data_IF_046568183606
#
_entry.id   IF_046568183606
#
_cell.length_a   1.000
_cell.length_b   1.000
_cell.length_c   1.000
_cell.angle_alpha   90.00
_cell.angle_beta   90.00
_cell.angle_gamma   90.00
#
_symmetry.space_group_name_H-M   'P 1'
#
loop_
_entity.id
_entity.type
_entity.pdbx_description
1 polymer ?
2 non-polymer ?
3 non-polymer ?
4 non-polymer ?
5 non-polymer ?
6 non-polymer ?
7 water ?
#
# COMPACT_ATOMS: atom_id res chain seq x y z
N UNK A 23 8.46 11.70 -14.06
CA UNK A 23 8.81 10.42 -13.37
C UNK A 23 7.56 9.63 -13.00
N UNK A 24 6.97 9.94 -11.84
CA UNK A 24 5.86 9.17 -11.29
C UNK A 24 4.57 9.33 -12.09
N UNK A 25 4.38 10.50 -12.71
CA UNK A 25 3.12 10.80 -13.41
C UNK A 25 2.86 9.91 -14.63
N UNK A 26 3.92 9.39 -15.25
CA UNK A 26 3.77 8.59 -16.47
C UNK A 26 3.92 7.08 -16.26
N UNK A 27 4.04 6.63 -15.02
CA UNK A 27 4.09 5.19 -14.76
C UNK A 27 2.69 4.62 -14.96
N UNK A 28 2.54 3.61 -15.83
CA UNK A 28 1.22 3.02 -16.00
C UNK A 28 0.72 2.36 -14.72
N UNK A 29 -0.60 2.36 -14.53
CA UNK A 29 -1.20 1.64 -13.39
C UNK A 29 -0.87 0.15 -13.44
N UNK A 30 -0.75 -0.41 -14.64
CA UNK A 30 -0.41 -1.83 -14.76
C UNK A 30 -0.34 -2.35 -16.17
N UNK A 31 0.31 -3.50 -16.32
CA UNK A 31 0.41 -4.21 -17.60
C UNK A 31 -0.88 -4.95 -17.96
N UNK A 32 -1.61 -5.43 -16.96
CA UNK A 32 -2.88 -6.12 -17.18
C UNK A 32 -3.77 -5.97 -15.95
N UNK A 33 -4.51 -4.87 -15.90
CA UNK A 33 -5.31 -4.50 -14.73
C UNK A 33 -6.59 -5.33 -14.64
N UNK A 34 -7.10 -5.57 -13.42
CA UNK A 34 -6.56 -5.15 -12.14
C UNK A 34 -5.57 -6.14 -11.54
N UNK A 35 -5.36 -7.30 -12.16
CA UNK A 35 -4.58 -8.34 -11.49
C UNK A 35 -3.06 -8.19 -11.58
N UNK A 36 -2.58 -7.49 -12.61
CA UNK A 36 -1.13 -7.28 -12.85
C UNK A 36 -0.92 -5.76 -12.85
N UNK A 37 -0.44 -5.24 -11.73
CA UNK A 37 -0.36 -3.79 -11.54
C UNK A 37 1.02 -3.37 -11.06
N UNK A 38 1.28 -2.07 -11.14
CA UNK A 38 2.55 -1.50 -10.69
C UNK A 38 2.37 -0.77 -9.37
N UNK A 39 3.38 -0.85 -8.51
CA UNK A 39 3.39 -0.10 -7.26
C UNK A 39 4.66 0.73 -7.17
N UNK A 40 4.49 2.02 -6.92
CA UNK A 40 5.62 2.90 -6.64
C UNK A 40 5.81 2.90 -5.12
N UNK A 41 7.00 2.50 -4.69
CA UNK A 41 7.31 2.38 -3.27
C UNK A 41 7.64 3.75 -2.68
N UNK A 42 6.98 4.09 -1.58
CA UNK A 42 7.25 5.34 -0.86
C UNK A 42 8.06 5.12 0.43
N UNK A 43 7.75 4.02 1.12
CA UNK A 43 8.32 3.73 2.44
C UNK A 43 8.76 2.26 2.49
N UNK A 44 10.08 2.01 2.51
CA UNK A 44 10.57 0.62 2.63
C UNK A 44 10.20 -0.02 3.96
N UNK A 45 9.98 -1.34 3.94
CA UNK A 45 9.79 -2.11 5.17
C UNK A 45 10.89 -1.81 6.17
N UNK A 46 10.49 -1.58 7.41
CA UNK A 46 11.41 -1.40 8.54
C UNK A 46 12.31 -0.16 8.44
N UNK A 47 11.97 0.77 7.54
CA UNK A 47 12.75 1.98 7.40
C UNK A 47 12.54 2.84 8.64
N UNK A 48 13.44 3.78 8.86
CA UNK A 48 13.29 4.72 9.98
C UNK A 48 11.94 5.45 9.83
N UNK A 49 11.31 5.84 10.95
CA UNK A 49 9.88 6.20 10.96
C UNK A 49 9.59 7.59 10.38
N UNK A 50 9.82 7.71 9.08
CA UNK A 50 9.61 8.94 8.34
C UNK A 50 8.70 8.60 7.17
N UNK A 51 7.59 9.31 7.07
CA UNK A 51 6.58 9.06 6.05
C UNK A 51 6.91 9.93 4.83
N UNK A 52 7.24 9.30 3.71
CA UNK A 52 7.45 10.01 2.44
C UNK A 52 6.22 9.81 1.56
N UNK A 53 5.95 10.80 0.71
CA UNK A 53 4.89 10.73 -0.28
C UNK A 53 5.42 11.18 -1.62
N UNK A 54 5.09 10.44 -2.68
CA UNK A 54 5.50 10.83 -4.02
C UNK A 54 4.67 12.03 -4.46
N UNK A 55 5.34 13.04 -5.00
CA UNK A 55 4.65 14.19 -5.55
C UNK A 55 4.76 14.11 -7.07
N UNK A 56 3.64 13.86 -7.73
CA UNK A 56 3.63 13.76 -9.20
C UNK A 56 3.88 15.10 -9.90
N UNK A 57 3.57 16.21 -9.23
CA UNK A 57 3.87 17.53 -9.78
C UNK A 57 5.38 17.82 -9.77
N UNK A 58 6.09 17.27 -8.79
CA UNK A 58 7.53 17.50 -8.64
C UNK A 58 8.40 16.37 -9.20
N UNK A 59 7.86 15.16 -9.27
CA UNK A 59 8.62 13.98 -9.68
C UNK A 59 9.58 13.48 -8.61
N UNK A 60 9.34 13.87 -7.36
CA UNK A 60 10.23 13.54 -6.25
C UNK A 60 9.45 13.07 -5.03
N UNK A 61 10.14 12.36 -4.14
CA UNK A 61 9.58 12.04 -2.83
C UNK A 61 9.65 13.27 -1.92
N UNK A 62 8.57 13.52 -1.18
CA UNK A 62 8.48 14.63 -0.26
C UNK A 62 8.32 14.07 1.16
N UNK A 63 8.99 14.69 2.12
CA UNK A 63 8.84 14.29 3.51
C UNK A 63 7.46 14.76 3.97
N UNK A 64 6.57 13.83 4.26
CA UNK A 64 5.22 14.21 4.68
C UNK A 64 5.20 14.47 6.18
N UNK A 65 5.66 13.50 6.96
CA UNK A 65 5.82 13.71 8.39
C UNK A 65 6.68 12.65 9.05
N UNK A 66 7.26 13.04 10.18
CA UNK A 66 7.91 12.11 11.09
C UNK A 66 6.81 11.47 11.92
N UNK A 67 6.75 10.14 11.91
CA UNK A 67 5.70 9.43 12.63
C UNK A 67 5.84 9.68 14.13
N UNK A 68 4.78 10.23 14.74
CA UNK A 68 4.83 10.66 16.13
C UNK A 68 5.19 9.57 17.14
N UNK A 69 4.66 8.37 16.90
CA UNK A 69 4.93 7.21 17.74
C UNK A 69 6.30 6.56 17.49
N UNK A 70 6.97 6.93 16.40
CA UNK A 70 8.22 6.28 16.02
C UNK A 70 8.07 4.86 15.50
N UNK A 71 6.84 4.43 15.20
CA UNK A 71 6.59 3.08 14.71
C UNK A 71 6.95 2.98 13.23
N UNK A 72 7.43 1.81 12.81
CA UNK A 72 7.89 1.59 11.44
C UNK A 72 6.90 0.72 10.68
N UNK A 73 6.77 0.98 9.38
CA UNK A 73 5.96 0.13 8.51
C UNK A 73 6.54 -1.29 8.51
N UNK A 74 5.72 -2.31 8.81
CA UNK A 74 6.29 -3.65 8.88
C UNK A 74 6.55 -4.27 7.52
N UNK A 75 5.94 -3.71 6.48
CA UNK A 75 6.16 -4.15 5.11
C UNK A 75 6.30 -2.91 4.23
N UNK A 76 6.74 -3.07 2.98
CA UNK A 76 6.91 -1.91 2.10
C UNK A 76 5.55 -1.27 1.81
N UNK A 77 5.54 0.05 1.65
CA UNK A 77 4.30 0.78 1.42
C UNK A 77 4.42 1.73 0.24
N UNK A 78 3.39 1.78 -0.59
CA UNK A 78 3.37 2.67 -1.74
C UNK A 78 1.99 2.80 -2.33
N UNK A 79 1.93 3.05 -3.62
CA UNK A 79 0.65 3.27 -4.28
C UNK A 79 0.68 2.85 -5.74
N UNK A 80 -0.50 2.69 -6.31
CA UNK A 80 -0.66 2.40 -7.73
C UNK A 80 -0.85 3.73 -8.46
N UNK A 81 0.08 4.08 -9.36
CA UNK A 81 -0.07 5.33 -10.11
C UNK A 81 -1.28 5.28 -11.04
N UNK A 82 -1.77 6.45 -11.44
CA UNK A 82 -2.93 6.54 -12.34
C UNK A 82 -4.19 5.93 -11.71
N UNK A 83 -4.29 6.03 -10.38
CA UNK A 83 -5.51 5.64 -9.68
C UNK A 83 -5.95 6.77 -8.76
N UNK A 84 -7.24 6.78 -8.45
CA UNK A 84 -7.83 7.74 -7.54
C UNK A 84 -8.86 7.00 -6.69
N UNK A 85 -8.56 6.84 -5.41
CA UNK A 85 -9.45 6.15 -4.48
C UNK A 85 -10.49 7.12 -3.92
N UNK A 86 -11.40 6.58 -3.10
CA UNK A 86 -12.47 7.37 -2.50
C UNK A 86 -12.00 8.48 -1.58
N UNK A 87 -10.79 8.36 -1.05
CA UNK A 87 -10.22 9.37 -0.14
C UNK A 87 -9.47 10.51 -0.86
N UNK A 88 -9.46 10.50 -2.19
CA UNK A 88 -8.82 11.56 -2.97
C UNK A 88 -7.35 11.32 -3.31
N UNK A 89 -6.80 10.21 -2.82
CA UNK A 89 -5.42 9.81 -3.12
C UNK A 89 -5.42 8.53 -3.96
N UNK A 90 -4.27 8.21 -4.59
CA UNK A 90 -4.17 6.92 -5.27
C UNK A 90 -4.37 5.74 -4.32
N UNK A 91 -4.71 4.60 -4.90
CA UNK A 91 -4.88 3.36 -4.14
C UNK A 91 -3.56 2.99 -3.44
N UNK A 92 -3.63 2.78 -2.12
CA UNK A 92 -2.45 2.44 -1.31
C UNK A 92 -2.23 0.93 -1.27
N UNK A 93 -0.96 0.53 -1.22
CA UNK A 93 -0.60 -0.88 -1.26
C UNK A 93 0.57 -1.18 -0.31
N UNK A 94 0.42 -2.25 0.46
CA UNK A 94 1.49 -2.87 1.23
C UNK A 94 2.08 -4.01 0.41
N UNK A 95 3.39 -4.01 0.17
CA UNK A 95 4.03 -5.04 -0.64
C UNK A 95 4.98 -5.85 0.23
N UNK A 96 4.70 -7.14 0.36
CA UNK A 96 5.51 -8.06 1.17
C UNK A 96 6.70 -8.59 0.34
N UNK A 97 7.91 -8.43 0.86
CA UNK A 97 9.14 -8.91 0.19
C UNK A 97 10.16 -9.45 1.19
N UNK A 98 11.08 -10.32 0.73
CA UNK A 98 12.12 -10.84 1.64
C UNK A 98 13.17 -9.81 2.08
N UNK A 99 13.38 -8.77 1.27
CA UNK A 99 14.25 -7.65 1.63
C UNK A 99 13.52 -6.36 1.30
N UNK A 100 13.75 -5.29 2.10
CA UNK A 100 13.05 -4.04 1.79
C UNK A 100 13.40 -3.49 0.40
N UNK A 101 12.43 -2.83 -0.21
CA UNK A 101 12.60 -2.21 -1.53
C UNK A 101 13.02 -0.75 -1.43
N UNK A 102 13.69 -0.27 -2.47
CA UNK A 102 14.13 1.13 -2.54
C UNK A 102 12.95 2.09 -2.62
N UNK A 103 12.97 3.14 -1.80
CA UNK A 103 12.01 4.22 -1.94
C UNK A 103 12.14 4.86 -3.32
N UNK A 104 11.00 5.06 -3.96
CA UNK A 104 10.91 5.63 -5.30
C UNK A 104 11.05 4.64 -6.44
N UNK A 105 11.31 3.37 -6.13
CA UNK A 105 11.38 2.33 -7.16
C UNK A 105 9.98 1.83 -7.49
N UNK A 106 9.86 1.13 -8.62
CA UNK A 106 8.60 0.57 -9.07
C UNK A 106 8.69 -0.95 -9.11
N UNK A 107 7.68 -1.62 -8.57
CA UNK A 107 7.62 -3.08 -8.57
C UNK A 107 6.30 -3.58 -9.19
N UNK A 108 6.43 -4.56 -10.09
CA UNK A 108 5.29 -5.25 -10.69
C UNK A 108 4.72 -6.21 -9.66
N UNK A 109 3.42 -6.11 -9.38
CA UNK A 109 2.83 -6.78 -8.22
C UNK A 109 1.48 -7.44 -8.53
N UNK A 110 1.06 -8.28 -7.59
CA UNK A 110 -0.24 -8.95 -7.63
C UNK A 110 -0.85 -8.93 -6.24
N UNK A 111 -2.18 -8.96 -6.19
CA UNK A 111 -2.90 -8.75 -4.93
C UNK A 111 -3.10 -10.04 -4.14
N UNK A 112 -3.06 -9.91 -2.82
CA UNK A 112 -3.42 -11.00 -1.91
C UNK A 112 -4.74 -10.71 -1.19
N UNK A 113 -5.05 -9.43 -1.00
CA UNK A 113 -6.24 -9.04 -0.25
C UNK A 113 -6.11 -7.60 0.17
N UNK A 114 -6.82 -7.23 1.23
CA UNK A 114 -6.80 -5.85 1.70
C UNK A 114 -7.23 -5.75 3.16
N UNK A 115 -6.73 -4.70 3.80
CA UNK A 115 -7.11 -4.37 5.16
C UNK A 115 -8.12 -3.25 5.09
N UNK A 116 -9.30 -3.48 5.64
CA UNK A 116 -10.36 -2.48 5.65
C UNK A 116 -10.32 -1.68 6.94
N UNK A 117 -10.37 -0.36 6.82
CA UNK A 117 -10.34 0.53 7.97
C UNK A 117 -11.08 1.83 7.68
N UNK A 118 -11.24 2.65 8.72
CA UNK A 118 -11.75 4.00 8.59
C UNK A 118 -10.79 4.92 9.33
N UNK A 119 -10.56 6.12 8.78
CA UNK A 119 -9.67 7.10 9.42
C UNK A 119 -10.20 8.52 9.22
N UNK A 120 -9.38 9.53 9.56
CA UNK A 120 -9.81 10.93 9.47
C UNK A 120 -10.21 11.37 8.05
N UNK A 121 -9.57 10.79 7.03
CA UNK A 121 -9.90 11.09 5.63
C UNK A 121 -11.18 10.39 5.15
N UNK A 122 -11.68 9.45 5.94
CA UNK A 122 -12.89 8.69 5.62
C UNK A 122 -12.61 7.20 5.61
N UNK A 123 -13.46 6.44 4.92
CA UNK A 123 -13.20 5.02 4.71
C UNK A 123 -11.87 4.88 3.98
N UNK A 124 -11.00 4.01 4.48
CA UNK A 124 -9.74 3.74 3.81
C UNK A 124 -9.53 2.24 3.78
N UNK A 125 -8.89 1.78 2.72
CA UNK A 125 -8.46 0.41 2.63
C UNK A 125 -7.01 0.42 2.19
N UNK A 126 -6.24 -0.56 2.67
CA UNK A 126 -4.87 -0.77 2.24
C UNK A 126 -4.81 -2.12 1.55
N UNK A 127 -4.39 -2.17 0.29
CA UNK A 127 -4.20 -3.46 -0.36
C UNK A 127 -2.97 -4.15 0.20
N UNK A 128 -2.99 -5.49 0.18
CA UNK A 128 -1.81 -6.29 0.47
C UNK A 128 -1.43 -7.03 -0.81
N UNK A 129 -0.15 -6.95 -1.17
CA UNK A 129 0.35 -7.47 -2.44
C UNK A 129 1.72 -8.11 -2.25
N UNK A 130 2.13 -8.88 -3.26
CA UNK A 130 3.50 -9.36 -3.38
C UNK A 130 3.94 -9.12 -4.81
N UNK A 131 5.26 -9.21 -5.08
CA UNK A 131 5.67 -9.01 -6.46
C UNK A 131 5.21 -10.13 -7.39
N UNK A 132 5.20 -9.81 -8.68
CA UNK A 132 5.04 -10.81 -9.73
C UNK A 132 5.96 -12.00 -9.46
N UNK A 133 5.47 -13.21 -9.73
CA UNK A 133 6.24 -14.43 -9.45
C UNK A 133 7.63 -14.51 -10.09
N UNK A 134 7.81 -13.89 -11.26
CA UNK A 134 9.11 -13.86 -11.94
C UNK A 134 10.04 -12.85 -11.29
N UNK A 135 9.48 -11.83 -10.66
CA UNK A 135 10.27 -10.86 -9.92
C UNK A 135 10.71 -11.43 -8.56
N UNK A 136 9.79 -12.08 -7.87
CA UNK A 136 10.04 -12.62 -6.53
C UNK A 136 9.54 -14.05 -6.41
N UNK A 137 10.39 -15.02 -6.79
CA UNK A 137 9.98 -16.41 -6.63
C UNK A 137 9.73 -16.79 -5.17
N UNK A 138 10.34 -16.05 -4.24
CA UNK A 138 10.23 -16.32 -2.81
C UNK A 138 8.81 -16.19 -2.26
N UNK A 139 8.01 -15.33 -2.88
CA UNK A 139 6.63 -15.07 -2.45
C UNK A 139 5.59 -15.80 -3.31
N UNK A 140 6.04 -16.65 -4.23
CA UNK A 140 5.14 -17.31 -5.19
C UNK A 140 4.09 -18.21 -4.54
N UNK A 141 4.41 -18.78 -3.39
CA UNK A 141 3.44 -19.64 -2.70
C UNK A 141 2.43 -18.89 -1.83
N UNK A 142 2.54 -17.56 -1.76
CA UNK A 142 1.51 -16.74 -1.15
C UNK A 142 0.46 -16.46 -2.21
N UNK A 143 -0.67 -17.15 -2.11
CA UNK A 143 -1.73 -17.08 -3.12
C UNK A 143 -2.89 -16.18 -2.70
N UNK A 144 -3.07 -15.99 -1.40
CA UNK A 144 -4.06 -15.06 -0.89
C UNK A 144 -3.67 -14.60 0.49
N UNK A 145 -4.46 -13.69 1.05
CA UNK A 145 -4.20 -13.13 2.37
C UNK A 145 -4.22 -14.22 3.46
N UNK A 146 -4.96 -15.31 3.23
CA UNK A 146 -4.97 -16.45 4.17
C UNK A 146 -3.62 -17.16 4.30
N UNK A 147 -2.75 -17.03 3.29
CA UNK A 147 -1.43 -17.65 3.32
C UNK A 147 -0.39 -16.82 4.06
N UNK A 148 -0.67 -15.54 4.27
CA UNK A 148 0.25 -14.66 5.00
C UNK A 148 0.25 -15.12 6.46
N UNK A 149 1.44 -15.28 7.07
CA UNK A 149 1.51 -15.68 8.47
C UNK A 149 0.68 -14.78 9.39
N UNK A 150 0.03 -15.40 10.37
CA UNK A 150 -0.81 -14.69 11.32
C UNK A 150 -0.05 -13.59 12.05
N UNK A 151 1.19 -13.85 12.43
CA UNK A 151 1.97 -12.86 13.18
C UNK A 151 2.14 -11.57 12.38
N UNK A 152 2.34 -11.70 11.06
CA UNK A 152 2.58 -10.53 10.21
C UNK A 152 1.28 -9.75 9.98
N UNK A 153 0.18 -10.46 9.75
CA UNK A 153 -1.12 -9.81 9.66
C UNK A 153 -1.43 -9.05 10.96
N UNK A 154 -1.14 -9.67 12.10
CA UNK A 154 -1.39 -9.03 13.40
C UNK A 154 -0.53 -7.77 13.59
N UNK A 155 0.73 -7.84 13.15
CA UNK A 155 1.64 -6.69 13.21
C UNK A 155 1.17 -5.54 12.33
N UNK A 156 0.69 -5.86 11.12
CA UNK A 156 0.14 -4.85 10.21
C UNK A 156 -1.10 -4.17 10.80
N UNK A 157 -2.01 -4.97 11.36
CA UNK A 157 -3.21 -4.42 12.00
C UNK A 157 -2.83 -3.52 13.18
N UNK A 158 -1.90 -4.00 14.01
CA UNK A 158 -1.46 -3.23 15.17
C UNK A 158 -0.84 -1.91 14.75
N UNK A 159 -0.01 -1.97 13.71
CA UNK A 159 0.63 -0.77 13.19
C UNK A 159 -0.40 0.29 12.81
N UNK A 160 -1.38 -0.08 11.99
CA UNK A 160 -2.38 0.90 11.56
C UNK A 160 -3.27 1.40 12.70
N UNK A 161 -3.53 0.55 13.69
CA UNK A 161 -4.32 0.96 14.85
C UNK A 161 -3.59 1.95 15.76
N UNK A 162 -2.26 1.91 15.76
CA UNK A 162 -1.47 2.64 16.75
C UNK A 162 -0.54 3.73 16.23
N UNK A 163 -0.17 3.69 14.94
CA UNK A 163 0.91 4.58 14.47
C UNK A 163 0.58 6.06 14.55
N UNK A 164 -0.70 6.41 14.49
CA UNK A 164 -1.15 7.80 14.57
C UNK A 164 -1.56 8.23 15.98
N UNK A 165 -1.21 7.43 16.99
CA UNK A 165 -1.68 7.66 18.36
C UNK A 165 -1.24 9.00 18.95
N UNK A 166 -0.14 9.56 18.44
CA UNK A 166 0.41 10.82 18.94
C UNK A 166 0.24 11.98 17.95
N UNK A 167 -0.69 11.84 17.01
CA UNK A 167 -1.04 12.94 16.11
C UNK A 167 -2.47 13.37 16.36
N UNK A 168 -2.63 14.60 16.84
CA UNK A 168 -3.93 15.12 17.26
C UNK A 168 -4.91 15.15 16.09
N UNK A 169 -6.14 14.71 16.35
CA UNK A 169 -7.21 14.76 15.36
C UNK A 169 -7.17 13.65 14.33
N UNK A 170 -6.28 12.68 14.52
CA UNK A 170 -6.17 11.54 13.62
C UNK A 170 -6.44 10.27 14.40
N UNK A 171 -7.04 9.29 13.74
CA UNK A 171 -7.48 8.06 14.38
C UNK A 171 -7.68 7.00 13.32
N UNK A 172 -7.64 5.73 13.73
CA UNK A 172 -7.86 4.61 12.82
C UNK A 172 -8.59 3.46 13.50
N UNK A 173 -9.71 3.05 12.92
CA UNK A 173 -10.42 1.85 13.35
C UNK A 173 -10.33 0.78 12.26
N UNK A 174 -9.69 -0.34 12.58
CA UNK A 174 -9.57 -1.48 11.66
C UNK A 174 -10.83 -2.34 11.72
N UNK A 175 -11.41 -2.63 10.55
CA UNK A 175 -12.66 -3.38 10.45
C UNK A 175 -12.41 -4.86 10.21
N UNK A 176 -11.44 -5.17 9.36
CA UNK A 176 -11.10 -6.57 9.07
C UNK A 176 -10.38 -6.75 7.75
N UNK A 177 -10.09 -8.01 7.44
CA UNK A 177 -9.42 -8.36 6.19
C UNK A 177 -10.46 -8.74 5.13
N UNK A 178 -10.13 -8.47 3.87
CA UNK A 178 -10.89 -8.99 2.74
C UNK A 178 -9.91 -9.58 1.73
N UNK A 179 -10.46 -10.27 0.73
CA UNK A 179 -9.66 -11.07 -0.18
C UNK A 179 -9.34 -10.42 -1.51
N UNK A 180 -8.89 -11.26 -2.44
CA UNK A 180 -8.37 -10.79 -3.72
C UNK A 180 -9.44 -10.08 -4.56
N UNK A 181 -10.66 -10.60 -4.53
CA UNK A 181 -11.76 -9.99 -5.28
C UNK A 181 -12.01 -8.55 -4.85
N UNK A 182 -12.01 -8.31 -3.54
CA UNK A 182 -12.19 -6.96 -3.00
C UNK A 182 -11.06 -6.04 -3.47
N UNK A 183 -9.84 -6.57 -3.48
CA UNK A 183 -8.68 -5.79 -3.92
C UNK A 183 -8.81 -5.40 -5.39
N UNK A 184 -9.23 -6.35 -6.21
CA UNK A 184 -9.42 -6.08 -7.63
C UNK A 184 -10.49 -5.02 -7.88
N UNK A 185 -11.57 -5.03 -7.10
CA UNK A 185 -12.59 -3.99 -7.20
C UNK A 185 -12.00 -2.61 -6.88
N UNK A 186 -11.18 -2.54 -5.83
CA UNK A 186 -10.54 -1.29 -5.44
C UNK A 186 -9.68 -0.74 -6.58
N UNK A 187 -8.94 -1.63 -7.24
CA UNK A 187 -8.05 -1.25 -8.33
C UNK A 187 -8.84 -0.77 -9.55
N UNK A 188 -9.84 -1.54 -9.97
CA UNK A 188 -10.65 -1.17 -11.13
C UNK A 188 -11.38 0.17 -10.89
N UNK A 189 -11.96 0.33 -9.71
CA UNK A 189 -12.61 1.59 -9.32
C UNK A 189 -11.62 2.75 -9.37
N UNK A 190 -10.41 2.53 -8.84
CA UNK A 190 -9.40 3.57 -8.79
C UNK A 190 -8.94 4.03 -10.16
N UNK A 191 -8.75 3.08 -11.06
CA UNK A 191 -8.34 3.39 -12.43
C UNK A 191 -9.42 4.21 -13.14
N UNK A 192 -10.68 3.81 -12.99
CA UNK A 192 -11.80 4.50 -13.61
C UNK A 192 -11.98 5.91 -13.05
N UNK A 193 -11.86 6.06 -11.73
CA UNK A 193 -12.03 7.36 -11.08
C UNK A 193 -10.97 8.36 -11.56
N UNK A 194 -9.76 7.86 -11.79
CA UNK A 194 -8.64 8.71 -12.20
C UNK A 194 -8.87 9.32 -13.58
N UNK A 195 -9.45 8.53 -14.48
CA UNK A 195 -9.63 8.94 -15.88
C UNK A 195 -10.87 9.84 -16.08
N UNK A 196 -11.59 10.12 -14.99
CA UNK A 196 -12.69 11.08 -14.95
C UNK A 196 -14.03 10.37 -14.84
X LIG B 1 -1.60 8.55 6.01
X LIG B 1 -2.92 8.98 6.60
X LIG B 1 -1.85 7.67 4.81
X LIG B 1 -0.82 9.78 5.58
X LIG B 1 -0.81 7.81 7.06
X LIG C 1 -7.29 -8.18 -16.66
X LIG D 1 -4.90 6.59 1.29
X LIG E 1 -10.61 -17.29 -5.89
X LIG E 1 -11.74 -17.23 -5.00
X LIG E 1 -9.96 -15.91 -5.99
X LIG E 1 -9.71 -15.60 -7.36
X LIG E 1 -9.18 -14.28 -7.54
X LIG E 1 -9.13 -13.94 -9.02
X LIG E 1 -12.84 -15.65 -10.95
X LIG E 1 -12.09 -14.47 -11.23
X LIG E 1 -10.66 -14.63 -10.73
X LIG E 1 -10.47 -13.86 -9.54
X LIG F 1 -11.22 -6.24 13.60
X LIG F 1 -10.48 -5.79 14.74
X LIG F 1 -10.96 -7.72 13.35
X LIG F 1 -9.57 -7.93 13.08
X LIG F 1 -9.29 -9.21 12.52
X LIG F 1 -7.98 -9.74 13.09
X LIG F 1 -7.46 -10.76 12.23
X LIG G 1 -9.36 -13.42 -15.34
X LIG G 1 -9.63 -14.83 -15.34
X LIG G 1 -8.32 -13.04 -14.29
X LIG G 1 -8.57 -11.70 -13.81
X LIG G 1 -9.41 -11.73 -12.66
X LIG G 1 -9.96 -10.36 -12.29
X LIG G 1 -11.46 -10.69 -8.70
X LIG G 1 -12.33 -9.85 -9.48
X LIG G 1 -11.67 -9.52 -10.82
X LIG G 1 -10.81 -10.59 -11.18
#
# INVERSE_FOLDING_TARGET
MAHHHHHHMGTLEAQTQGPGSMSFSNVPAGKDLPQDFNVIIEIPAQSEPVKYEADKALGLLVVDRFIGTGMRYPVNYGFIPQTLSGDGDPVDVLVITPFPLLAGSVVRARALGMLKMTDESGVDAKLVAVPHDKVCPMTANLKSIDDVPAYLKDQIKHFFEQYKALEKGKWVKVEGWDGIDAAHKEITDGVANFKK
PO4 P O1 O2 O3 O4
K K
NA NA
PGE C1 O1 C2 O2 C3 C4 O4 C6 C5 O3
PEG C1 O1 C2 O2 C3 C4 O4
PGE C1 O1 C2 O2 C3 C4 O4 C6 C5 O3
#
